data_IF_570436657206
#
_entry.id   IF_570436657206
#
_cell.length_a   1.000
_cell.length_b   1.000
_cell.length_c   1.000
_cell.angle_alpha   90.00
_cell.angle_beta   90.00
_cell.angle_gamma   90.00
#
_symmetry.space_group_name_H-M   'P 1'
#
loop_
_entity.id
_entity.type
_entity.pdbx_description
1 polymer ?
#
# COMPACT_ATOMS: atom_id res chain seq x y z
N UNK A 1 29.44 -69.90 -38.45
CA UNK A 1 28.57 -69.66 -37.84
C UNK A 1 27.82 -68.61 -37.60
N UNK A 2 26.46 -68.42 -37.66
CA UNK A 2 25.45 -67.62 -36.75
C UNK A 2 26.04 -66.08 -36.01
N UNK A 3 25.89 -64.57 -35.40
CA UNK A 3 24.26 -64.48 -36.37
C UNK A 3 24.19 -63.45 -35.23
N UNK A 4 23.95 -62.22 -35.89
CA UNK A 4 23.24 -60.88 -34.74
C UNK A 4 23.27 -60.21 -33.78
N UNK A 5 23.27 -58.93 -33.62
CA UNK A 5 22.30 -57.66 -33.81
C UNK A 5 22.96 -56.79 -32.83
N UNK A 6 22.72 -55.47 -32.97
CA UNK A 6 22.69 -54.44 -31.71
C UNK A 6 21.86 -54.55 -30.78
N UNK A 7 22.25 -53.31 -29.93
CA UNK A 7 21.26 -52.55 -28.84
C UNK A 7 21.65 -51.45 -28.17
N UNK A 8 20.92 -49.92 -28.46
CA UNK A 8 20.75 -48.59 -27.55
C UNK A 8 21.73 -48.63 -26.40
N UNK A 9 22.36 -47.46 -27.12
CA UNK A 9 22.65 -46.40 -26.13
C UNK A 9 21.09 -45.97 -25.95
N UNK A 10 20.56 -45.68 -24.48
CA UNK A 10 19.14 -44.83 -24.10
C UNK A 10 19.64 -43.99 -23.49
N UNK A 11 18.87 -42.87 -24.28
CA UNK A 11 19.03 -41.47 -24.02
C UNK A 11 18.53 -41.32 -23.00
N UNK A 12 18.79 -41.18 -21.92
CA UNK A 12 18.59 -40.85 -20.51
C UNK A 12 18.34 -39.07 -20.73
N UNK A 13 17.09 -38.67 -20.80
CA UNK A 13 16.33 -37.30 -20.73
C UNK A 13 16.50 -37.31 -19.51
N UNK A 14 17.23 -36.40 -18.88
CA UNK A 14 17.29 -35.86 -17.66
C UNK A 14 16.77 -34.99 -17.42
N UNK A 15 15.52 -35.10 -16.90
CA UNK A 15 14.15 -34.03 -16.36
C UNK A 15 15.23 -33.05 -15.81
N UNK A 16 15.13 -32.21 -16.48
CA UNK A 16 15.53 -30.94 -16.04
C UNK A 16 14.37 -30.16 -15.68
N UNK A 17 14.06 -30.85 -14.14
CA UNK A 17 13.38 -30.21 -13.22
C UNK A 17 13.44 -28.77 -13.24
N UNK A 18 12.95 -27.18 -13.70
CA UNK A 18 13.22 -25.63 -13.48
C UNK A 18 12.96 -26.05 -11.71
N UNK A 19 14.00 -26.10 -11.18
CA UNK A 19 13.39 -25.62 -9.95
C UNK A 19 13.37 -24.04 -9.86
N UNK A 20 12.10 -23.97 -9.13
CA UNK A 20 12.02 -22.42 -9.28
C UNK A 20 11.79 -21.98 -7.48
N UNK A 21 13.33 -21.64 -7.91
CA UNK A 21 14.29 -20.82 -6.93
C UNK A 21 13.52 -19.91 -6.40
N UNK A 22 12.53 -20.27 -5.93
CA UNK A 22 11.69 -19.39 -5.08
C UNK A 22 13.01 -18.76 -4.06
N UNK A 23 13.74 -17.48 -3.99
CA UNK A 23 14.92 -16.94 -3.44
C UNK A 23 14.12 -16.05 -1.94
N UNK A 24 14.09 -16.54 -1.08
CA UNK A 24 13.98 -16.23 0.55
C UNK A 24 14.77 -15.21 0.70
N UNK A 25 13.93 -14.07 0.66
CA UNK A 25 13.91 -12.71 0.58
C UNK A 25 14.66 -12.36 1.94
N UNK A 26 16.32 -12.71 2.37
CA UNK A 26 17.07 -12.53 3.42
C UNK A 26 17.13 -10.82 3.42
N UNK A 27 16.66 -9.98 3.42
CA UNK A 27 17.01 -8.66 3.56
C UNK A 27 15.53 -7.84 3.97
N UNK A 28 16.45 -6.92 5.21
CA UNK A 28 15.32 -5.90 6.03
C UNK A 28 14.27 -5.22 5.21
N UNK A 29 13.01 -5.60 5.51
CA UNK A 29 12.11 -5.01 4.46
C UNK A 29 11.47 -3.92 5.76
N UNK A 30 11.39 -2.60 5.68
CA UNK A 30 12.19 -1.70 4.47
C UNK A 30 13.96 -1.83 5.15
N UNK A 31 15.08 -1.51 4.10
CA UNK A 31 16.23 -1.11 4.10
C UNK A 31 16.41 -0.71 5.63
N UNK A 32 17.73 -1.21 5.60
CA UNK A 32 18.16 -0.08 7.38
C UNK A 32 18.06 1.64 7.30
N UNK A 33 17.43 1.94 8.21
CA UNK A 33 18.09 3.43 8.49
C UNK A 33 19.54 3.83 8.40
N UNK A 34 19.98 4.57 7.88
CA UNK A 34 21.69 5.23 7.29
C UNK A 34 21.70 6.58 8.12
N UNK A 35 20.99 7.22 7.67
CA UNK A 35 21.00 8.47 8.12
C UNK A 35 19.53 9.08 8.86
N UNK A 36 19.80 10.11 9.66
CA UNK A 36 18.41 10.94 10.02
C UNK A 36 18.72 12.18 10.27
N UNK A 37 18.20 13.05 9.58
CA UNK A 37 18.51 14.95 10.00
C UNK A 37 17.14 15.62 9.99
N UNK A 38 16.75 15.93 11.45
CA UNK A 38 15.75 16.85 11.67
C UNK A 38 16.04 18.23 11.23
N UNK A 39 15.05 18.80 11.03
CA UNK A 39 15.24 20.30 10.42
C UNK A 39 14.51 21.31 11.48
N UNK A 40 14.36 22.21 11.54
CA UNK A 40 13.92 23.38 13.18
C UNK A 40 12.98 23.62 12.24
N UNK A 41 12.00 23.38 11.37
CA UNK A 41 10.33 23.40 10.73
C UNK A 41 10.30 22.29 11.11
N UNK A 42 10.36 20.90 11.79
CA UNK A 42 9.63 20.20 11.95
C UNK A 42 9.21 19.12 10.94
N UNK A 43 10.55 19.26 9.66
CA UNK A 43 10.53 17.94 9.13
C UNK A 43 12.02 17.02 8.86
N UNK A 44 11.77 15.88 8.95
CA UNK A 44 12.70 14.89 8.75
C UNK A 44 13.00 14.30 7.63
N UNK A 45 14.76 14.13 7.19
CA UNK A 45 14.68 13.23 5.83
C UNK A 45 15.64 12.23 6.63
N UNK A 46 15.45 11.11 6.06
CA UNK A 46 15.53 9.56 6.53
C UNK A 46 16.18 9.45 4.97
N UNK A 47 17.29 8.95 5.25
CA UNK A 47 17.85 7.93 4.52
C UNK A 47 18.11 6.05 4.70
N UNK A 48 17.40 5.44 3.92
CA UNK A 48 17.15 4.22 3.65
C UNK A 48 18.10 3.37 3.19
N UNK A 49 18.88 2.67 3.27
CA UNK A 49 20.15 1.52 1.91
C UNK A 49 20.34 0.58 1.94
N UNK A 50 19.76 -0.51 1.49
CA UNK A 50 20.63 -1.83 1.61
C UNK A 50 20.40 -2.34 0.39
N UNK A 51 20.59 -4.11 0.47
CA UNK A 51 20.74 -4.36 -0.69
C UNK A 51 19.14 -5.56 -0.77
N UNK A 52 18.97 -5.24 -2.11
CA UNK A 52 17.84 -5.78 -2.49
C UNK A 52 17.97 -6.89 -3.45
N UNK A 53 17.53 -8.21 -3.13
CA UNK A 53 17.93 -9.36 -3.89
C UNK A 53 16.00 -9.90 -4.25
N UNK A 54 16.40 -10.22 -5.97
CA UNK A 54 15.44 -10.39 -6.72
C UNK A 54 14.24 -9.62 -7.13
N UNK A 55 13.07 -9.90 -6.89
CA UNK A 55 11.90 -8.85 -7.60
C UNK A 55 11.29 -8.39 -6.29
N UNK A 56 12.15 -8.04 -5.55
CA UNK A 56 11.49 -7.65 -3.91
C UNK A 56 10.88 -6.82 -3.67
N UNK A 57 9.46 -6.81 -3.30
CA UNK A 57 8.52 -5.33 -3.15
C UNK A 57 9.45 -4.92 -1.88
N UNK A 58 9.70 -3.44 -1.51
CA UNK A 58 10.10 -2.42 -0.20
C UNK A 58 8.51 -1.94 -0.15
N UNK A 59 8.62 -2.20 1.50
CA UNK A 59 7.06 -1.54 2.06
C UNK A 59 7.52 -0.56 2.85
N UNK A 60 6.94 0.85 2.74
CA UNK A 60 7.59 1.78 3.67
C UNK A 60 5.49 2.36 4.45
N UNK A 61 5.42 2.26 5.42
CA UNK A 61 4.16 2.41 6.73
C UNK A 61 4.76 4.61 6.98
N UNK A 62 3.69 5.27 6.10
CA UNK A 62 3.51 6.34 6.38
C UNK A 62 2.06 6.72 6.85
N UNK A 63 2.24 7.90 7.97
CA UNK A 63 0.47 8.48 7.92
C UNK A 63 -0.12 8.66 6.39
N UNK A 64 -1.31 8.63 6.36
CA UNK A 64 -2.11 8.99 5.35
C UNK A 64 -2.29 10.60 5.25
N UNK A 65 -2.08 11.27 6.34
CA UNK A 65 -2.11 12.42 5.98
C UNK A 65 -0.69 13.52 5.34
N UNK A 66 0.47 12.49 5.78
CA UNK A 66 1.80 12.92 5.09
C UNK A 66 1.72 12.24 3.65
N UNK A 67 1.23 10.90 3.28
CA UNK A 67 1.63 10.49 2.02
C UNK A 67 1.97 11.48 0.58
N UNK A 68 1.12 12.71 0.79
CA UNK A 68 1.55 13.40 -0.20
C UNK A 68 2.75 14.08 -0.26
N UNK A 69 3.13 14.56 0.63
CA UNK A 69 4.57 15.09 1.12
C UNK A 69 5.23 14.23 0.46
N UNK A 70 5.53 12.66 1.67
CA UNK A 70 6.19 11.86 0.75
C UNK A 70 6.26 11.62 -0.33
N UNK A 71 5.18 11.40 -0.98
CA UNK A 71 5.49 11.65 -2.65
C UNK A 71 6.40 12.37 -3.41
N UNK A 72 6.15 13.99 -3.01
CA UNK A 72 6.47 15.07 -3.46
C UNK A 72 8.31 14.76 -3.04
N UNK A 73 8.43 14.39 -1.61
CA UNK A 73 10.30 13.90 -1.55
C UNK A 73 10.60 12.83 -1.56
N UNK A 74 10.19 11.83 -1.94
CA UNK A 74 10.40 10.61 -2.15
C UNK A 74 11.52 10.55 -3.78
N UNK A 75 12.72 10.27 -3.20
CA UNK A 75 13.67 9.44 -3.94
C UNK A 75 14.15 8.48 -4.06
N UNK A 76 13.96 6.96 -4.71
CA UNK A 76 14.51 6.12 -5.12
C UNK A 76 15.64 5.92 -6.09
N UNK A 77 17.00 4.96 -5.50
CA UNK A 77 18.34 5.18 -6.40
C UNK A 77 18.13 3.61 -6.32
N UNK A 78 18.63 3.15 -7.59
CA UNK A 78 19.64 2.21 -7.78
C UNK A 78 21.19 2.35 -7.79
N UNK A 79 21.55 1.96 -6.64
CA UNK A 79 23.46 2.12 -6.39
C UNK A 79 24.12 1.04 -7.36
N UNK A 80 23.36 -0.16 -7.67
CA UNK A 80 23.89 -1.09 -8.43
C UNK A 80 25.08 -0.88 -9.91
N UNK A 81 25.71 -1.49 -10.58
CA UNK A 81 26.60 -1.51 -11.37
C UNK A 81 26.72 -3.04 -11.71
N UNK A 82 27.56 -2.29 -13.15
CA UNK A 82 27.14 -3.83 -14.11
C UNK A 82 26.04 -4.33 -14.54
N UNK A 83 26.14 -5.79 -14.27
CA UNK A 83 25.58 -6.50 -14.19
C UNK A 83 24.35 -6.74 -12.93
N UNK A 84 24.80 -5.96 -11.66
CA UNK A 84 23.85 -6.23 -10.59
C UNK A 84 23.12 -5.05 -10.72
N UNK A 85 22.75 -4.08 -11.42
CA UNK A 85 21.90 -2.92 -11.60
C UNK A 85 20.71 -3.45 -11.98
N UNK A 86 19.98 -3.39 -10.72
CA UNK A 86 18.42 -3.30 -10.69
C UNK A 86 17.36 -2.34 -11.65
N UNK A 87 16.27 -2.55 -11.51
CA UNK A 87 15.53 -1.51 -12.52
C UNK A 87 14.25 -1.42 -11.29
N UNK A 88 13.88 -0.33 -10.77
CA UNK A 88 12.87 0.52 -10.07
C UNK A 88 11.29 -0.14 -10.73
N UNK A 89 10.59 -0.78 -10.75
CA UNK A 89 9.57 -1.08 -11.73
C UNK A 89 8.12 0.20 -11.29
N UNK A 90 7.71 -0.08 -10.08
CA UNK A 90 6.57 0.74 -9.65
C UNK A 90 6.79 1.11 -8.52
N UNK A 91 6.19 2.10 -8.11
CA UNK A 91 5.57 2.95 -6.37
C UNK A 91 4.14 3.09 -6.71
N UNK A 92 3.69 2.06 -5.46
CA UNK A 92 2.50 2.01 -5.32
C UNK A 92 1.97 2.61 -3.58
N UNK A 93 0.65 3.16 -3.56
CA UNK A 93 0.26 3.58 -2.68
C UNK A 93 -0.76 3.57 -2.05
N UNK A 94 -1.59 3.33 -1.18
CA UNK A 94 -2.91 2.83 -0.86
C UNK A 94 -3.67 4.34 -0.74
N UNK A 95 -4.11 5.01 -1.62
CA UNK A 95 -4.99 6.02 -2.15
C UNK A 95 -6.18 6.41 -1.46
N UNK A 96 -6.32 6.17 -0.06
CA UNK A 96 -7.80 6.74 0.22
C UNK A 96 -8.35 7.82 0.85
N UNK A 97 -9.21 8.19 0.32
CA UNK A 97 -9.65 9.66 0.38
C UNK A 97 -9.93 9.46 1.54
N UNK A 98 -9.37 10.70 2.34
CA UNK A 98 -9.99 10.81 3.87
C UNK A 98 -11.04 11.03 3.81
N UNK A 99 -11.90 10.60 5.28
CA UNK A 99 -13.08 10.64 5.79
C UNK A 99 -14.18 11.50 5.22
N UNK A 100 -13.08 12.92 5.87
CA UNK A 100 -13.93 14.10 5.45
C UNK A 100 -14.10 14.24 3.70
N UNK A 101 -13.10 13.75 3.27
CA UNK A 101 -13.02 14.11 1.84
C UNK A 101 -14.23 13.27 1.20
N UNK A 102 -14.51 12.17 1.48
CA UNK A 102 -16.02 11.29 1.38
C UNK A 102 -17.21 11.92 1.94
N UNK A 103 -16.78 12.51 3.01
CA UNK A 103 -17.73 13.25 3.52
C UNK A 103 -18.21 14.73 2.94
N UNK A 104 -17.64 14.97 2.48
CA UNK A 104 -17.69 16.43 1.77
C UNK A 104 -18.45 16.22 0.33
N UNK A 105 -18.07 14.82 -0.22
CA UNK A 105 -18.99 14.74 -1.30
C UNK A 105 -20.47 14.01 -1.04
N UNK A 106 -20.53 13.94 0.19
CA UNK A 106 -22.15 13.86 0.57
C UNK A 106 -22.58 15.41 0.97
N UNK A 107 -22.26 16.51 1.15
CA UNK A 107 -21.98 17.49 1.47
C UNK A 107 -22.13 17.99 2.94
N UNK A 108 -21.52 16.36 3.85
CA UNK A 108 -21.35 16.89 5.08
C UNK A 108 -20.01 17.26 5.64
N UNK A 109 -19.66 18.28 6.21
CA UNK A 109 -18.19 18.65 6.76
C UNK A 109 -18.34 18.41 8.52
N UNK A 110 -17.49 17.45 9.05
CA UNK A 110 -17.67 17.66 10.10
C UNK A 110 -15.88 18.53 10.69
N UNK A 111 -16.49 20.00 10.89
CA UNK A 111 -15.96 20.84 11.63
C UNK A 111 -15.78 20.56 13.21
N UNK A 112 -15.07 21.65 14.06
CA UNK A 112 -15.32 21.68 15.43
C UNK A 112 -16.34 21.80 16.00
N UNK A 113 -17.49 22.55 15.33
CA UNK A 113 -18.64 23.02 15.97
C UNK A 113 -19.58 21.62 15.73
N UNK A 114 -19.32 20.45 14.69
CA UNK A 114 -20.81 19.72 13.96
C UNK A 114 -20.27 18.67 14.78
N UNK A 115 -18.54 18.28 15.48
CA UNK A 115 -18.32 17.22 15.82
C UNK A 115 -19.13 17.35 17.64
N UNK A 116 -19.57 17.93 17.65
CA UNK A 116 -20.03 18.15 18.97
C UNK A 116 -21.53 18.39 19.15
N UNK A 117 -22.07 18.84 18.27
CA UNK A 117 -23.39 19.25 18.07
C UNK A 117 -24.16 18.21 16.94
N UNK A 118 -25.17 17.52 17.18
CA UNK A 118 -26.07 16.49 16.36
C UNK A 118 -27.23 17.16 15.65
N UNK A 119 -27.05 18.62 16.05
CA UNK A 119 -28.18 19.09 15.67
C UNK A 119 -27.85 19.94 14.57
N UNK A 120 -26.50 20.07 14.64
CA UNK A 120 -26.25 20.94 13.70
C UNK A 120 -25.32 19.85 12.06
N UNK A 121 -25.39 18.51 12.71
CA UNK A 121 -25.08 17.31 11.77
C UNK A 121 -26.50 17.55 11.24
N UNK A 122 -27.55 16.97 11.93
CA UNK A 122 -28.72 16.93 11.15
C UNK A 122 -29.22 17.78 10.02
N UNK A 123 -28.78 19.01 10.32
CA UNK A 123 -29.20 19.96 9.99
C UNK A 123 -28.55 20.49 8.11
N UNK A 124 -27.52 19.56 8.40
CA UNK A 124 -26.52 19.35 6.96
C UNK A 124 -27.08 18.11 5.75
N UNK A 125 -27.98 17.61 6.90
CA UNK A 125 -28.64 16.03 6.13
C UNK A 125 -30.39 16.14 5.67
N UNK A 126 -30.60 17.49 5.73
CA UNK A 126 -31.69 18.07 5.53
C UNK A 126 -32.43 17.44 3.86
N UNK A 127 -32.99 16.61 3.49
CA UNK A 127 -33.25 15.65 2.30
C UNK A 127 -32.77 14.42 2.30
N UNK A 128 -31.97 13.86 3.45
CA UNK A 128 -31.41 12.71 3.85
C UNK A 128 -32.52 11.87 4.30
N UNK A 129 -32.19 10.45 3.78
CA UNK A 129 -33.50 9.54 4.69
C UNK A 129 -32.34 8.92 5.57
N UNK A 130 -33.22 8.85 6.57
CA UNK A 130 -32.93 8.32 8.16
C UNK A 130 -33.49 7.17 8.94
N UNK A 131 -33.10 6.75 9.66
CA UNK A 131 -33.38 5.28 10.12
C UNK A 131 -33.33 5.97 12.24
N UNK A 132 -34.46 6.08 12.99
CA UNK A 132 -34.59 6.20 14.18
C UNK A 132 -34.61 5.17 15.20
N UNK A 133 -33.86 5.13 15.28
CA UNK A 133 -33.71 3.47 16.63
C UNK A 133 -34.40 3.98 17.84
N UNK A 134 -35.06 3.80 18.55
CA UNK A 134 -35.69 4.29 20.08
C UNK A 134 -36.21 3.54 20.46
N UNK A 135 -35.05 2.28 21.26
CA UNK A 135 -36.08 1.65 22.39
C UNK A 135 -36.32 0.22 21.17
N UNK A 136 -37.42 -0.57 21.20
CA UNK A 136 -38.16 -1.95 21.11
C UNK A 136 -38.53 -0.75 19.44
N UNK A 137 -38.42 0.71 18.95
CA UNK A 137 -39.57 0.84 17.44
C UNK A 137 -37.87 1.69 17.08
N UNK A 138 -38.38 0.79 15.74
CA UNK A 138 -37.49 1.77 14.33
C UNK A 138 -38.24 2.38 13.47
N UNK A 139 -38.06 4.09 13.05
CA UNK A 139 -38.77 4.74 12.46
C UNK A 139 -38.12 5.39 11.70
N UNK A 140 -38.33 5.23 9.90
CA UNK A 140 -37.71 5.81 8.83
C UNK A 140 -38.84 6.89 8.52
N UNK A 141 -37.64 7.59 8.24
CA UNK A 141 -38.31 9.33 7.36
C UNK A 141 -37.40 9.94 6.96
N UNK A 142 -37.34 11.14 6.51
CA UNK A 142 -36.76 12.13 6.04
C UNK A 142 -36.34 13.48 6.61
N UNK A 143 -34.95 13.85 6.84
CA UNK A 143 -35.01 15.26 7.32
C UNK A 143 -35.67 16.68 6.85
N UNK A 144 -36.44 17.08 7.46
CA UNK A 144 -37.28 18.13 6.18
C UNK A 144 -36.81 19.36 7.26
N UNK A 145 -36.39 19.87 8.85
CA UNK A 145 -35.76 20.33 9.19
C UNK A 145 -35.31 20.31 10.46
N UNK A 146 -34.52 21.24 11.50
CA UNK A 146 -34.13 20.76 13.12
C UNK A 146 -34.91 21.80 13.36
#
# INVERSE_FOLDING_TARGET
MKKQAAVFFLSAFFCLLSAIESSAQSGSNPPPLKKVTLYKHGVGYFERQGKISGDQQVTFLFDASQINDVLKSLVVLDLGKGSEKGKISSVTFDSTKPVDRKLEEFGITLDGSNKTGMTTLLGQLRGAKLEIRTGAATLSGVVIDI
#
